data_IF_853516548240
#
_entry.id   IF_853516548240
#
_cell.length_a   1.000
_cell.length_b   1.000
_cell.length_c   1.000
_cell.angle_alpha   90.00
_cell.angle_beta   90.00
_cell.angle_gamma   90.00
#
_symmetry.space_group_name_H-M   'P 1'
#
loop_
_entity.id
_entity.type
_entity.pdbx_description
1 polymer ?
#
# COMPACT_ATOMS: atom_id res chain seq x y z
N UNK A 1 1.24 3.01 -78.52
CA UNK A 1 0.47 2.14 -77.55
C UNK A 1 1.01 2.78 -76.16
N UNK A 2 0.20 3.47 -75.28
CA UNK A 2 0.67 3.94 -74.22
C UNK A 2 -0.13 2.98 -73.28
N UNK A 3 0.80 2.35 -71.89
CA UNK A 3 0.16 1.30 -71.35
C UNK A 3 -0.03 2.03 -70.21
N UNK A 4 -1.26 2.50 -69.92
CA UNK A 4 -1.39 3.34 -68.49
C UNK A 4 -1.61 1.91 -67.44
N UNK A 5 -0.65 1.95 -66.13
CA UNK A 5 -0.71 0.91 -65.29
C UNK A 5 -2.05 1.41 -64.15
N UNK A 6 -3.38 1.35 -63.95
CA UNK A 6 -3.70 1.54 -63.09
C UNK A 6 -2.83 0.78 -61.41
N UNK A 7 -2.78 1.63 -60.76
CA UNK A 7 -1.85 1.00 -59.27
C UNK A 7 -3.79 0.96 -58.44
N UNK A 8 -4.11 -0.19 -58.07
CA UNK A 8 -4.95 -0.19 -57.16
C UNK A 8 -4.29 -0.24 -55.37
N UNK A 9 -4.62 1.01 -54.66
CA UNK A 9 -3.98 1.40 -53.36
C UNK A 9 -5.46 0.33 -52.71
N UNK A 10 -4.72 -0.52 -52.09
CA UNK A 10 -5.29 -1.61 -51.09
C UNK A 10 -5.08 -0.44 -49.45
N UNK A 11 -6.21 0.40 -49.21
CA UNK A 11 -6.18 0.70 -47.87
C UNK A 11 -6.92 -0.23 -46.52
N UNK A 12 -5.86 -0.68 -45.80
CA UNK A 12 -6.28 -1.34 -45.04
C UNK A 12 -6.83 -0.86 -43.90
N UNK A 13 -8.14 -0.63 -43.56
CA UNK A 13 -8.59 -0.01 -42.39
C UNK A 13 -8.39 -0.84 -41.11
N UNK A 14 -7.54 -0.46 -40.30
CA UNK A 14 -7.29 -0.88 -38.63
C UNK A 14 -8.53 -0.50 -38.15
N UNK A 15 -9.77 -0.89 -37.60
CA UNK A 15 -10.82 -0.96 -36.45
C UNK A 15 -9.66 -1.11 -35.05
N UNK A 16 -9.45 -0.06 -34.36
CA UNK A 16 -9.16 -0.08 -32.81
C UNK A 16 -10.49 0.08 -32.31
N UNK A 17 -10.32 -1.09 -31.14
CA UNK A 17 -11.68 -1.28 -30.60
C UNK A 17 -11.01 -0.13 -28.89
N UNK A 18 -11.22 0.71 -28.45
CA UNK A 18 -10.70 1.26 -27.34
C UNK A 18 -11.69 0.27 -26.55
N UNK A 19 -11.24 -0.04 -25.47
CA UNK A 19 -12.02 -0.68 -24.40
C UNK A 19 -12.27 0.44 -23.09
N UNK A 20 -13.64 0.58 -22.81
CA UNK A 20 -14.04 1.39 -21.86
C UNK A 20 -13.88 1.00 -20.65
N UNK A 21 -13.21 1.45 -19.83
CA UNK A 21 -13.47 1.27 -17.90
C UNK A 21 -14.03 1.98 -17.35
N UNK A 22 -15.51 1.35 -16.40
CA UNK A 22 -16.06 1.75 -15.75
C UNK A 22 -15.48 1.71 -14.12
N UNK A 23 -15.28 2.85 -13.58
CA UNK A 23 -15.04 2.72 -11.87
C UNK A 23 -16.45 2.68 -11.40
N UNK A 24 -16.72 1.79 -10.29
CA UNK A 24 -17.32 1.15 -9.00
C UNK A 24 -17.21 1.64 -8.30
N UNK A 25 -17.74 2.20 -7.11
CA UNK A 25 -17.72 2.76 -5.79
C UNK A 25 -18.00 1.23 -4.80
N UNK A 26 -16.72 0.71 -4.66
CA UNK A 26 -17.01 -0.46 -3.62
C UNK A 26 -17.03 -0.20 -1.95
N UNK A 27 -15.60 0.79 -1.54
CA UNK A 27 -16.26 1.01 -0.42
C UNK A 27 -16.34 2.40 0.15
N UNK A 28 -16.37 3.08 0.96
CA UNK A 28 -16.08 4.80 1.31
C UNK A 28 -15.94 4.70 2.64
N UNK A 29 -15.19 6.15 3.04
CA UNK A 29 -15.46 6.48 4.91
C UNK A 29 -14.10 6.22 5.34
N UNK A 30 -12.87 6.13 4.38
CA UNK A 30 -11.65 6.00 4.74
C UNK A 30 -10.98 7.63 5.06
N UNK A 31 -10.27 7.66 5.76
CA UNK A 31 -9.16 9.32 5.94
C UNK A 31 -8.14 8.98 5.75
N UNK A 32 -7.57 9.84 4.26
CA UNK A 32 -6.52 10.10 3.88
C UNK A 32 -6.05 8.15 3.91
N UNK A 33 -6.31 7.67 2.77
CA UNK A 33 -5.96 6.35 2.29
C UNK A 33 -4.76 6.27 1.86
N UNK A 34 -3.83 5.73 2.05
CA UNK A 34 -2.42 5.95 1.57
C UNK A 34 -2.14 3.96 0.17
N UNK A 35 -2.85 2.70 1.33
CA UNK A 35 -2.47 1.73 0.53
C UNK A 35 -3.48 1.05 0.89
N UNK A 36 -3.71 -0.05 -0.08
CA UNK A 36 -4.50 -1.19 0.02
C UNK A 36 -3.51 -2.48 -0.23
N UNK A 37 -3.95 -3.48 0.73
CA UNK A 37 -3.18 -4.70 0.67
C UNK A 37 -4.11 -5.61 1.50
N UNK A 38 -3.47 -7.18 0.90
CA UNK A 38 -3.98 -8.37 1.90
C UNK A 38 -3.38 -9.42 2.01
N UNK A 39 -4.26 -10.40 2.80
CA UNK A 39 -2.87 -11.11 3.66
C UNK A 39 -3.81 -12.67 3.09
N UNK A 40 -3.45 -12.88 1.43
CA UNK A 40 -3.85 -13.61 0.67
C UNK A 40 -5.04 -14.17 1.29
N UNK A 41 -6.20 -13.41 1.41
CA UNK A 41 -7.33 -14.08 1.85
C UNK A 41 -8.58 -12.91 1.30
N UNK A 42 -10.13 -12.80 1.49
CA UNK A 42 -10.80 -12.71 0.73
C UNK A 42 -10.65 -10.82 0.93
N UNK A 43 -10.11 -10.28 2.04
CA UNK A 43 -10.08 -8.93 3.04
C UNK A 43 -9.05 -8.20 2.68
N UNK A 44 -9.25 -7.00 2.25
CA UNK A 44 -8.95 -5.70 1.96
C UNK A 44 -8.61 -5.34 3.16
N UNK A 45 -6.84 -4.89 3.48
CA UNK A 45 -6.51 -3.98 4.56
C UNK A 45 -6.45 -2.32 3.96
N UNK A 46 -6.62 -1.50 4.36
CA UNK A 46 -6.84 -0.09 3.67
C UNK A 46 -6.08 0.47 4.78
N UNK A 47 -4.48 0.92 4.42
CA UNK A 47 -4.17 1.96 5.44
C UNK A 47 -4.24 3.38 5.41
N UNK A 48 -4.60 3.74 6.40
CA UNK A 48 -4.62 5.05 6.46
C UNK A 48 -3.97 5.90 7.04
N UNK A 49 -3.19 7.45 6.75
CA UNK A 49 -2.21 7.69 7.00
C UNK A 49 -2.02 8.31 8.79
N UNK A 50 -2.81 8.30 8.93
CA UNK A 50 -3.30 8.77 10.48
C UNK A 50 -2.85 7.76 11.11
N UNK A 51 -2.38 6.36 10.77
CA UNK A 51 -2.14 5.32 11.90
C UNK A 51 -3.05 4.30 11.89
N UNK A 52 -4.23 3.96 11.10
CA UNK A 52 -5.29 3.30 11.35
C UNK A 52 -5.11 2.37 10.11
N UNK A 53 -5.02 1.00 10.04
CA UNK A 53 -5.61 -0.19 9.23
C UNK A 53 -6.91 -0.62 9.35
N UNK A 54 -7.70 -0.54 8.47
CA UNK A 54 -9.12 -1.24 8.44
C UNK A 54 -9.27 -2.04 7.42
N UNK A 55 -10.19 -2.82 8.02
CA UNK A 55 -10.59 -4.08 6.90
C UNK A 55 -11.56 -3.84 6.24
N UNK A 56 -11.90 -3.86 4.91
CA UNK A 56 -12.82 -4.33 4.04
C UNK A 56 -13.11 -5.57 4.04
N UNK A 57 -14.37 -6.17 3.80
CA UNK A 57 -15.01 -7.50 3.46
C UNK A 57 -14.91 -7.39 1.94
N UNK A 58 -15.12 -8.78 1.52
CA UNK A 58 -16.00 -8.95 0.00
C UNK A 58 -16.81 -8.77 -0.55
N UNK A 59 -17.90 -7.99 0.31
CA UNK A 59 -18.63 -7.17 0.37
C UNK A 59 -19.07 -5.90 0.25
N UNK A 60 -17.78 -5.68 0.22
CA UNK A 60 -17.50 -4.01 0.81
C UNK A 60 -18.03 -3.28 1.82
N UNK A 61 -18.10 -4.15 2.64
CA UNK A 61 -18.59 -3.55 3.99
C UNK A 61 -17.26 -3.65 5.12
N UNK A 62 -17.32 -2.70 5.42
CA UNK A 62 -15.53 -2.08 6.85
C UNK A 62 -16.18 -2.37 8.10
N UNK A 63 -14.99 -3.50 8.70
CA UNK A 63 -15.35 -4.06 9.92
C UNK A 63 -15.25 -2.67 10.98
N UNK A 64 -15.98 -2.11 12.13
CA UNK A 64 -16.28 -1.24 13.26
C UNK A 64 -15.28 -1.19 13.91
N UNK A 65 -14.20 -2.65 14.22
CA UNK A 65 -13.19 -2.58 14.56
C UNK A 65 -11.90 -2.21 13.74
N UNK A 66 -10.96 -1.77 14.16
CA UNK A 66 -10.00 -1.16 13.65
C UNK A 66 -9.19 -2.34 13.74
N UNK A 67 -8.39 -3.10 12.26
CA UNK A 67 -7.33 -3.98 12.39
C UNK A 67 -6.38 -3.75 12.88
N UNK A 68 -5.17 -2.50 12.62
CA UNK A 68 -4.81 -2.06 13.65
C UNK A 68 -4.92 -0.43 14.30
N UNK A 69 -4.50 0.23 15.29
CA UNK A 69 -4.39 1.74 15.45
C UNK A 69 -3.12 1.99 16.37
N UNK A 70 -2.48 2.65 15.72
CA UNK A 70 -0.69 3.49 16.03
C UNK A 70 -1.00 5.24 16.45
N UNK A 71 -1.77 5.56 15.80
CA UNK A 71 -1.80 7.28 16.00
C UNK A 71 -1.56 7.72 16.70
N UNK A 72 -0.96 7.37 18.24
CA UNK A 72 -0.33 7.72 19.27
C UNK A 72 1.11 7.40 19.00
N UNK A 73 1.21 6.73 18.17
CA UNK A 73 2.96 6.13 17.76
C UNK A 73 3.65 7.09 17.20
N UNK A 74 2.88 7.78 15.74
CA UNK A 74 3.01 7.75 14.66
C UNK A 74 3.07 10.04 14.66
N UNK A 75 4.49 10.36 13.57
CA UNK A 75 3.99 11.67 13.41
C UNK A 75 2.89 11.77 11.81
N UNK A 76 2.08 12.37 11.85
CA UNK A 76 1.15 12.46 10.51
C UNK A 76 1.09 13.76 10.00
N UNK A 77 1.07 14.06 8.63
CA UNK A 77 0.53 14.94 8.12
C UNK A 77 1.86 15.27 6.93
N UNK A 78 1.32 15.81 5.86
CA UNK A 78 2.32 16.04 4.69
C UNK A 78 2.35 14.83 3.82
N UNK A 79 3.66 14.61 4.24
CA UNK A 79 4.17 13.13 3.68
C UNK A 79 4.14 12.12 4.73
N UNK A 80 4.50 12.34 6.00
CA UNK A 80 4.04 11.15 7.35
C UNK A 80 3.07 10.74 7.40
N UNK A 81 3.48 9.63 8.09
CA UNK A 81 2.12 8.84 8.73
C UNK A 81 2.68 7.10 8.53
N UNK A 82 1.68 6.54 8.63
CA UNK A 82 1.58 4.95 8.10
C UNK A 82 1.41 5.58 6.67
N UNK A 83 2.44 4.14 5.86
CA UNK A 83 2.81 4.67 4.90
C UNK A 83 2.87 2.87 4.23
N UNK A 84 2.72 2.18 4.63
CA UNK A 84 2.90 0.62 3.94
C UNK A 84 2.66 -0.74 4.97
N UNK A 85 2.33 -1.41 4.69
CA UNK A 85 1.94 -2.43 4.89
C UNK A 85 2.37 -3.99 4.16
N UNK A 86 3.04 -4.68 4.62
CA UNK A 86 3.61 -6.21 4.42
C UNK A 86 3.03 -7.18 5.23
N UNK A 87 2.03 -8.22 4.74
CA UNK A 87 1.98 -9.35 5.27
C UNK A 87 2.91 -10.59 4.94
N UNK A 88 3.57 -11.14 5.84
CA UNK A 88 4.64 -11.99 5.85
C UNK A 88 3.85 -13.19 5.33
N UNK A 89 4.72 -14.13 4.47
CA UNK A 89 4.21 -14.75 3.53
C UNK A 89 3.77 -16.23 4.20
N UNK A 90 3.81 -16.57 5.54
CA UNK A 90 3.17 -17.44 6.24
C UNK A 90 2.32 -16.53 7.41
N UNK A 91 1.92 -15.81 7.12
CA UNK A 91 0.92 -14.70 7.73
C UNK A 91 -0.16 -15.31 8.79
N UNK A 92 -1.30 -16.97 7.44
CA UNK A 92 -1.81 -17.57 7.81
C UNK A 92 -1.47 -18.48 9.58
N UNK A 93 -0.55 -19.20 9.32
CA UNK A 93 0.56 -19.62 10.76
C UNK A 93 1.07 -19.12 11.72
N UNK A 94 1.98 -17.99 11.23
CA UNK A 94 2.40 -16.80 12.19
C UNK A 94 1.88 -15.83 12.74
N UNK A 95 1.09 -15.17 12.05
CA UNK A 95 0.08 -13.83 12.19
C UNK A 95 1.53 -12.84 12.02
N UNK A 96 2.08 -12.62 11.05
CA UNK A 96 3.35 -11.74 11.20
C UNK A 96 2.91 -10.92 9.83
N UNK A 97 3.01 -9.09 10.65
CA UNK A 97 2.78 -8.62 9.43
C UNK A 97 3.96 -7.22 10.02
N UNK A 98 4.17 -6.80 8.92
CA UNK A 98 5.02 -5.04 9.13
C UNK A 98 4.17 -3.97 8.38
N UNK A 99 4.35 -3.01 9.12
CA UNK A 99 4.17 -1.86 8.51
C UNK A 99 5.41 -0.38 8.47
N UNK A 100 5.57 0.43 7.93
CA UNK A 100 6.22 1.51 7.85
C UNK A 100 5.52 2.84 8.04
N UNK A 101 5.93 3.08 9.05
CA UNK A 101 5.69 4.46 9.42
C UNK A 101 6.40 5.81 9.82
N UNK A 102 6.48 7.01 10.19
CA UNK A 102 7.24 7.93 10.52
C UNK A 102 6.94 7.86 12.27
N UNK A 103 7.81 7.88 12.81
CA UNK A 103 7.16 7.88 14.78
C UNK A 103 7.26 9.13 15.41
N UNK A 104 7.09 9.31 16.39
CA UNK A 104 6.84 10.80 17.08
C UNK A 104 7.72 11.68 16.70
N UNK A 105 9.12 11.29 16.53
CA UNK A 105 10.13 12.18 16.10
C UNK A 105 10.13 12.53 14.33
N UNK A 106 9.65 11.78 13.51
CA UNK A 106 9.75 11.99 12.25
C UNK A 106 10.20 10.96 11.83
N UNK A 107 11.10 10.03 12.37
CA UNK A 107 12.14 9.05 11.87
C UNK A 107 11.27 7.84 10.94
N UNK A 108 11.62 7.45 10.17
CA UNK A 108 11.34 6.23 9.25
C UNK A 108 11.99 5.06 10.17
N UNK A 109 10.47 4.42 10.30
CA UNK A 109 9.86 3.06 11.25
C UNK A 109 9.63 1.86 10.43
N UNK A 110 10.01 0.47 10.56
CA UNK A 110 9.23 -0.34 9.97
C UNK A 110 9.43 -1.33 11.26
N UNK A 111 8.52 -1.72 11.74
CA UNK A 111 7.85 -2.54 13.14
C UNK A 111 7.02 -4.04 12.25
N UNK A 112 7.48 -4.61 12.69
CA UNK A 112 6.50 -5.75 12.71
C UNK A 112 5.59 -6.36 14.31
N UNK A 113 4.55 -6.81 13.69
CA UNK A 113 3.15 -6.99 14.12
C UNK A 113 2.61 -8.08 14.71
N UNK A 114 2.14 -8.51 15.55
CA UNK A 114 1.30 -10.14 15.47
C UNK A 114 0.00 -9.64 15.68
N UNK A 115 -0.98 -10.55 14.05
CA UNK A 115 -2.63 -10.40 14.90
C UNK A 115 -2.59 -11.22 16.43
N UNK A 116 -4.01 -10.64 16.75
CA UNK A 116 -4.59 -11.02 17.89
C UNK A 116 -5.06 -12.84 17.57
N UNK A 117 -5.35 -13.23 18.71
CA UNK A 117 -6.54 -14.26 18.20
C UNK A 117 -7.55 -14.39 17.83
N UNK A 118 -8.11 -12.65 17.65
CA UNK A 118 -9.60 -12.83 16.75
C UNK A 118 -8.60 -12.26 15.32
N UNK A 119 -8.59 -12.75 14.26
CA UNK A 119 -7.84 -12.90 12.88
C UNK A 119 -8.19 -11.37 12.63
N UNK A 120 -9.27 -10.69 12.92
CA UNK A 120 -9.43 -9.25 12.17
C UNK A 120 -9.05 -7.97 13.05
N UNK A 121 -8.14 -8.33 14.09
CA UNK A 121 -7.61 -7.44 15.13
C UNK A 121 -6.15 -8.24 15.40
N UNK A 122 -5.19 -7.03 15.25
CA UNK A 122 -4.11 -7.12 15.52
C UNK A 122 -3.72 -7.04 17.18
N UNK A 123 -2.58 -7.58 17.69
CA UNK A 123 -2.58 -7.29 19.18
C UNK A 123 -1.19 -5.88 19.26
N UNK A 124 -0.94 -4.77 19.05
CA UNK A 124 -0.31 -3.63 19.47
C UNK A 124 0.84 -3.75 20.38
N UNK A 125 0.52 -4.71 21.57
CA UNK A 125 1.38 -4.94 22.19
C UNK A 125 2.85 -5.35 21.96
N UNK A 126 2.64 -6.37 20.80
CA UNK A 126 3.57 -7.09 19.89
C UNK A 126 4.59 -6.81 19.13
N UNK A 127 4.32 -5.13 19.25
CA UNK A 127 5.42 -4.61 18.27
C UNK A 127 6.89 -5.00 18.55
N UNK A 128 7.85 -5.05 17.24
CA UNK A 128 8.80 -5.07 17.49
C UNK A 128 9.88 -4.67 16.35
N UNK A 129 10.63 -3.45 16.97
CA UNK A 129 10.86 -2.66 15.80
C UNK A 129 11.73 -3.35 14.95
N UNK A 130 12.05 -3.02 13.45
CA UNK A 130 13.49 -3.96 12.35
C UNK A 130 13.94 -2.66 12.04
N UNK A 131 13.58 -1.56 11.80
CA UNK A 131 14.25 -0.58 11.56
C UNK A 131 14.09 0.49 11.90
N UNK A 132 14.80 1.58 12.54
CA UNK A 132 14.56 2.83 12.74
C UNK A 132 15.87 3.84 12.15
N UNK A 133 15.36 4.47 11.22
CA UNK A 133 16.48 5.42 10.34
C UNK A 133 15.93 6.72 11.08
N UNK A 134 16.87 7.35 11.09
CA UNK A 134 16.89 9.00 11.45
C UNK A 134 16.43 9.81 10.12
N UNK A 135 15.77 10.70 10.25
CA UNK A 135 15.10 11.80 9.20
C UNK A 135 14.99 12.78 9.34
N UNK A 136 15.97 13.73 8.73
CA UNK A 136 15.98 15.71 9.67
C UNK A 136 14.78 16.00 8.61
N UNK A 137 14.39 15.97 7.40
CA UNK A 137 13.28 16.74 6.52
C UNK A 137 12.10 15.90 6.94
N UNK A 138 10.64 16.32 6.63
CA UNK A 138 9.30 16.09 6.26
C UNK A 138 8.63 15.32 5.26
N UNK A 139 9.58 15.64 4.13
CA UNK A 139 8.94 14.85 2.71
C UNK A 139 10.13 13.86 2.53
N UNK A 140 9.58 13.24 1.05
CA UNK A 140 10.80 12.11 0.13
C UNK A 140 10.57 10.92 1.59
N UNK A 141 9.21 10.45 2.03
CA UNK A 141 9.79 9.33 2.98
C UNK A 141 9.53 7.68 2.77
N UNK A 142 9.43 7.88 1.39
CA UNK A 142 9.02 6.67 0.77
C UNK A 142 7.90 5.66 1.21
N UNK A 143 7.84 4.47 1.78
CA UNK A 143 6.73 3.79 2.19
C UNK A 143 6.09 3.08 2.25
N UNK A 144 6.71 1.95 0.67
CA UNK A 144 6.73 0.80 0.12
C UNK A 144 7.24 -0.32 1.20
N UNK A 145 6.81 -1.50 1.25
CA UNK A 145 7.38 -2.17 1.78
C UNK A 145 6.72 -3.37 1.40
N UNK A 146 7.72 -4.55 0.74
CA UNK A 146 6.55 -6.31 0.03
C UNK A 146 7.73 -6.87 0.45
N UNK A 147 7.27 -8.49 0.25
CA UNK A 147 7.73 -9.60 0.67
C UNK A 147 8.15 -10.49 -0.96
N UNK A 148 9.56 -10.16 -1.33
CA UNK A 148 9.59 -10.48 -2.58
C UNK A 148 9.89 -12.25 -2.73
N UNK A 149 9.71 -13.37 -3.57
CA UNK A 149 9.48 -14.35 -3.76
C UNK A 149 10.70 -15.11 -2.92
N UNK A 150 11.72 -14.68 -2.96
CA UNK A 150 13.04 -14.97 -2.31
C UNK A 150 12.91 -14.57 -0.36
N UNK A 151 11.44 -14.12 -0.59
CA UNK A 151 11.01 -14.45 1.27
C UNK A 151 11.36 -13.58 2.13
N UNK A 152 12.05 -12.53 1.28
CA UNK A 152 13.44 -11.41 2.06
C UNK A 152 12.26 -9.91 2.16
N UNK A 153 12.28 -9.36 3.14
CA UNK A 153 11.03 -7.94 3.50
C UNK A 153 12.03 -7.01 2.65
N UNK A 154 11.68 -6.20 1.18
CA UNK A 154 12.06 -5.00 0.94
C UNK A 154 11.50 -3.88 1.02
N UNK A 155 12.52 -2.67 2.02
CA UNK A 155 12.17 -1.90 2.13
C UNK A 155 12.33 -0.50 1.41
N UNK A 156 11.90 -0.09 1.00
CA UNK A 156 11.58 1.01 0.19
C UNK A 156 12.31 2.78 0.78
N UNK A 157 12.67 3.37 1.10
CA UNK A 157 12.75 4.99 1.09
C UNK A 157 12.76 5.43 0.68
N UNK A 158 12.77 6.75 0.56
CA UNK A 158 13.33 8.03 -0.32
C UNK A 158 14.50 8.60 -0.06
N UNK A 159 15.59 9.71 -0.16
CA UNK A 159 16.59 9.92 -0.01
C UNK A 159 16.44 10.66 1.04
N UNK A 160 15.55 10.88 1.67
CA UNK A 160 15.60 11.86 3.14
C UNK A 160 15.01 13.21 2.93
N UNK A 161 14.94 13.84 1.79
CA UNK A 161 13.91 15.30 1.53
C UNK A 161 15.05 16.07 1.82
N UNK A 162 14.76 17.40 1.78
CA UNK A 162 15.43 18.60 1.50
C UNK A 162 14.82 19.00 -0.07
N UNK A 163 15.71 20.16 -0.67
CA UNK A 163 15.21 20.59 -2.05
C UNK A 163 16.29 20.41 -2.63
N UNK A 164 16.79 20.69 -4.45
CA UNK A 164 17.41 20.63 -5.02
C UNK A 164 18.32 19.06 -5.52
N UNK A 165 17.47 18.06 -5.22
CA UNK A 165 17.72 17.07 -6.06
C UNK A 165 17.17 16.86 -7.38
#
# INVERSE_FOLDING_TARGET
>A
MKNLLFGVSLFSSFFFNAQSINLEEFATGFTAPVEISHANDSRMFVVQQDGIIKIVQSDGSINTTNFLNISSKITYGGERGLLGLAFHPQYPTNGYFFVYYNDTNGNITVARYTRSSNPDVADVSTEKIILNQPKPFDNHNGGSIHFAPDGYLWIVTGDGGSGGD
#
